data_IF_598050946183
#
_entry.id   IF_598050946183
#
_cell.length_a   1.000
_cell.length_b   1.000
_cell.length_c   1.000
_cell.angle_alpha   90.00
_cell.angle_beta   90.00
_cell.angle_gamma   90.00
#
_symmetry.space_group_name_H-M   'P 1'
#
loop_
_entity.id
_entity.type
_entity.pdbx_description
1 polymer ?
#
# COMPACT_ATOMS: atom_id res chain seq x y z
N UNK A 1 -58.94 7.82 -32.44
CA UNK A 1 -58.48 6.81 -31.15
C UNK A 1 -56.94 6.81 -30.53
N UNK A 2 -56.83 6.31 -29.35
CA UNK A 2 -55.72 6.88 -28.80
C UNK A 2 -55.31 5.52 -28.38
N UNK A 3 -53.95 5.58 -28.82
CA UNK A 3 -52.65 4.16 -28.22
C UNK A 3 -51.71 5.03 -28.14
N UNK A 4 -51.15 5.93 -27.35
CA UNK A 4 -50.61 5.06 -26.13
C UNK A 4 -48.60 5.11 -26.05
N UNK A 5 -47.84 5.75 -25.29
CA UNK A 5 -46.42 5.58 -25.34
C UNK A 5 -45.94 4.46 -25.22
N UNK A 6 -44.38 4.07 -25.81
CA UNK A 6 -42.95 3.11 -25.57
C UNK A 6 -42.24 4.11 -24.89
N UNK A 7 -42.15 4.02 -23.28
CA UNK A 7 -41.29 4.77 -23.38
C UNK A 7 -40.09 3.52 -22.98
N UNK A 8 -38.88 4.01 -24.42
CA UNK A 8 -37.82 2.81 -24.39
C UNK A 8 -36.45 3.51 -23.38
N UNK A 9 -36.60 3.00 -22.01
CA UNK A 9 -35.14 3.37 -21.08
C UNK A 9 -33.92 3.05 -22.07
N UNK A 10 -33.19 3.68 -22.11
CA UNK A 10 -31.60 3.71 -22.39
C UNK A 10 -30.90 4.31 -21.57
N UNK A 11 -30.53 4.13 -20.13
CA UNK A 11 -29.46 4.44 -19.17
C UNK A 11 -28.39 4.17 -19.59
N UNK A 12 -27.64 4.01 -20.41
CA UNK A 12 -26.29 3.89 -20.36
C UNK A 12 -25.38 4.87 -19.51
N UNK A 13 -25.34 4.16 -18.31
CA UNK A 13 -24.00 5.05 -17.31
C UNK A 13 -23.07 4.22 -17.66
N UNK A 14 -22.00 4.97 -18.75
CA UNK A 14 -20.93 4.70 -18.80
C UNK A 14 -19.67 4.14 -17.29
N UNK A 15 -20.19 3.26 -16.89
CA UNK A 15 -19.09 3.51 -15.72
C UNK A 15 -17.85 3.58 -16.02
N UNK A 16 -17.08 4.38 -16.64
CA UNK A 16 -15.77 4.57 -17.09
C UNK A 16 -14.89 4.27 -15.26
N UNK A 17 -14.74 2.95 -14.99
CA UNK A 17 -13.51 2.61 -14.26
C UNK A 17 -12.43 3.33 -14.96
N UNK A 18 -11.76 4.49 -14.05
CA UNK A 18 -10.51 4.50 -14.54
C UNK A 18 -9.80 3.88 -13.96
N UNK A 19 -9.38 2.43 -14.62
CA UNK A 19 -8.19 1.73 -14.49
C UNK A 19 -6.61 2.19 -14.37
N UNK A 20 -6.83 2.77 -13.24
CA UNK A 20 -4.81 3.36 -13.14
C UNK A 20 -4.00 2.58 -13.53
N UNK A 21 -3.84 2.80 -14.97
CA UNK A 21 -2.65 2.19 -15.63
C UNK A 21 -1.54 1.74 -14.56
N UNK A 22 -1.62 0.53 -13.97
CA UNK A 22 -0.16 0.10 -13.35
C UNK A 22 0.78 -0.14 -14.23
N UNK A 23 1.35 1.41 -14.46
CA UNK A 23 2.73 1.61 -15.46
C UNK A 23 3.95 0.26 -14.80
N UNK A 24 4.40 -0.10 -15.13
CA UNK A 24 5.71 -1.20 -14.83
C UNK A 24 6.91 -0.10 -14.00
N UNK A 25 6.49 1.38 -13.94
CA UNK A 25 7.30 1.60 -13.36
C UNK A 25 7.18 2.35 -11.60
N UNK A 26 5.73 1.63 -11.09
CA UNK A 26 5.45 0.97 -9.87
C UNK A 26 4.68 2.77 -9.50
N UNK A 27 3.61 2.93 -8.88
CA UNK A 27 2.75 3.99 -8.43
C UNK A 27 3.47 4.84 -7.50
N UNK A 28 4.33 4.28 -6.24
CA UNK A 28 4.59 4.73 -5.14
C UNK A 28 6.01 4.38 -4.54
N UNK A 29 6.54 5.09 -3.72
CA UNK A 29 7.69 3.77 -3.43
C UNK A 29 7.48 4.38 -1.88
N UNK A 30 7.93 3.10 -0.79
CA UNK A 30 7.79 3.24 0.62
C UNK A 30 9.47 4.29 1.28
N UNK A 31 9.62 4.86 1.91
CA UNK A 31 10.50 5.15 1.87
C UNK A 31 10.35 5.76 4.16
N UNK A 32 11.35 5.53 4.43
CA UNK A 32 11.90 5.96 6.01
C UNK A 32 11.38 7.61 6.28
N UNK A 33 10.48 7.85 6.88
CA UNK A 33 9.93 9.03 7.47
C UNK A 33 10.66 10.20 7.90
N UNK A 34 11.98 9.84 7.46
CA UNK A 34 13.33 11.04 7.79
C UNK A 34 13.38 12.51 7.53
N UNK A 35 13.22 13.57 8.02
CA UNK A 35 13.25 14.56 7.33
C UNK A 35 14.75 14.62 6.73
N UNK A 36 14.59 14.23 4.99
CA UNK A 36 15.46 14.40 4.37
C UNK A 36 15.09 14.86 3.10
N UNK A 37 16.13 15.13 1.90
CA UNK A 37 15.54 15.67 0.66
C UNK A 37 15.66 14.64 -0.51
N UNK A 38 16.24 13.89 0.00
CA UNK A 38 16.39 12.34 -0.70
C UNK A 38 15.65 11.05 -0.18
N UNK A 39 15.15 10.01 -0.77
CA UNK A 39 14.26 9.01 -0.24
C UNK A 39 15.16 8.27 0.45
N UNK A 40 14.88 7.81 1.89
CA UNK A 40 15.56 6.97 3.00
C UNK A 40 15.60 5.69 2.51
N UNK A 41 16.23 4.69 3.25
CA UNK A 41 15.56 3.47 3.42
C UNK A 41 15.00 3.66 5.10
N UNK A 42 14.58 2.24 5.59
CA UNK A 42 13.82 2.40 6.93
C UNK A 42 13.99 1.29 7.18
N UNK A 43 14.10 0.55 8.82
CA UNK A 43 14.32 -0.42 9.23
C UNK A 43 13.35 -1.40 9.42
N UNK A 44 13.08 -2.72 9.05
CA UNK A 44 11.83 -3.28 9.25
C UNK A 44 12.13 -4.10 10.18
N UNK A 45 11.35 -2.92 11.76
CA UNK A 45 10.87 -3.24 12.71
C UNK A 45 9.44 -2.71 13.23
N UNK A 46 8.80 -3.64 13.86
CA UNK A 46 7.49 -2.61 14.07
C UNK A 46 7.71 -1.44 14.75
N UNK A 47 6.83 -0.32 14.62
CA UNK A 47 6.61 0.77 14.47
C UNK A 47 7.38 1.85 13.98
N UNK A 48 8.04 1.29 13.17
CA UNK A 48 8.82 2.03 12.14
C UNK A 48 8.64 3.00 11.46
N UNK A 49 8.64 4.48 11.69
CA UNK A 49 7.83 5.12 10.34
C UNK A 49 8.10 5.19 8.90
N UNK A 50 7.31 4.94 8.14
CA UNK A 50 7.52 4.60 6.87
C UNK A 50 6.21 5.29 5.96
N UNK A 51 6.79 5.89 5.17
CA UNK A 51 6.05 7.22 4.54
C UNK A 51 5.45 6.28 3.02
N UNK A 52 4.55 6.71 2.39
CA UNK A 52 3.98 6.09 0.95
C UNK A 52 4.11 7.31 0.15
N UNK A 53 5.36 7.43 -0.83
CA UNK A 53 5.38 8.66 -1.68
C UNK A 53 4.78 8.47 -2.79
N UNK A 54 4.06 9.73 -3.41
CA UNK A 54 3.71 9.19 -5.27
C UNK A 54 3.52 10.83 -5.56
N UNK A 55 4.56 10.98 -6.09
CA UNK A 55 4.74 12.35 -6.97
C UNK A 55 4.94 13.44 -5.72
N UNK A 56 3.87 14.22 -5.69
CA UNK A 56 3.46 15.48 -4.60
C UNK A 56 3.14 15.23 -3.29
N UNK A 57 2.34 13.91 -2.96
CA UNK A 57 1.94 13.43 -2.27
C UNK A 57 2.89 12.40 -1.61
N UNK A 58 2.50 12.21 -0.15
CA UNK A 58 2.77 11.44 1.06
C UNK A 58 1.62 10.70 1.90
N UNK A 59 2.02 10.06 1.76
CA UNK A 59 0.92 9.46 3.18
C UNK A 59 1.55 8.61 4.49
N UNK A 60 1.69 9.40 5.33
CA UNK A 60 2.54 8.93 6.29
C UNK A 60 1.68 7.50 7.26
N UNK A 61 2.37 6.96 7.63
CA UNK A 61 2.43 5.53 8.35
C UNK A 61 3.89 4.79 9.08
N UNK A 62 3.27 3.49 9.36
CA UNK A 62 4.00 3.07 10.12
C UNK A 62 4.09 1.62 9.96
N UNK A 63 5.57 0.53 9.74
CA UNK A 63 5.50 -0.70 9.85
C UNK A 63 4.92 -1.22 10.67
N UNK A 64 4.11 -2.60 10.84
CA UNK A 64 3.57 -3.23 12.03
C UNK A 64 4.67 -4.80 11.62
N UNK A 65 5.33 -5.37 12.74
CA UNK A 65 6.29 -6.52 12.06
C UNK A 65 5.79 -7.85 13.16
N UNK A 66 5.59 -9.11 12.16
CA UNK A 66 4.93 -9.93 12.81
C UNK A 66 5.72 -11.52 12.72
N UNK A 67 6.45 -12.02 13.38
CA UNK A 67 6.68 -13.17 13.81
C UNK A 67 5.53 -14.58 13.20
N UNK A 68 5.93 -15.06 12.43
CA UNK A 68 5.33 -16.51 11.81
C UNK A 68 5.89 -17.79 11.19
N UNK A 69 6.06 -18.60 12.31
CA UNK A 69 6.61 -20.20 12.05
C UNK A 69 8.34 -19.58 11.64
N UNK A 70 9.07 -18.59 12.24
CA UNK A 70 10.19 -18.28 11.96
C UNK A 70 10.88 -17.31 11.26
N UNK A 71 9.42 -16.75 10.19
CA UNK A 71 9.81 -15.98 9.63
C UNK A 71 9.23 -14.65 9.97
N UNK A 72 9.80 -13.44 9.23
CA UNK A 72 8.88 -11.85 9.74
C UNK A 72 7.93 -11.48 8.53
N UNK A 73 7.04 -11.23 8.63
CA UNK A 73 6.09 -10.38 7.92
C UNK A 73 5.69 -9.16 8.43
N UNK A 74 6.13 -8.19 7.19
CA UNK A 74 5.57 -6.81 7.48
C UNK A 74 4.14 -6.44 6.94
N UNK A 75 3.77 -5.66 7.77
CA UNK A 75 2.95 -4.81 7.15
C UNK A 75 2.78 -3.66 7.30
N UNK A 76 2.65 -2.47 6.37
CA UNK A 76 2.32 -1.22 6.59
C UNK A 76 0.46 -0.50 6.70
N UNK A 77 0.85 0.25 7.74
CA UNK A 77 -0.29 1.10 7.90
C UNK A 77 -0.17 2.84 7.97
N UNK A 78 -1.34 3.08 7.49
CA UNK A 78 -1.33 4.79 7.24
C UNK A 78 -2.40 5.09 8.32
N UNK A 79 -1.32 6.47 8.82
CA UNK A 79 -1.95 7.05 10.32
C UNK A 79 -3.23 6.94 9.65
N UNK A 80 -4.00 6.99 10.93
CA UNK A 80 -5.54 7.33 11.37
C UNK A 80 -6.17 5.99 10.36
N UNK A 81 -5.91 5.31 9.79
CA UNK A 81 -6.57 4.20 9.28
C UNK A 81 -6.13 2.88 9.92
N UNK A 82 -7.45 2.05 9.74
CA UNK A 82 -7.65 0.82 10.80
C UNK A 82 -6.93 -0.19 9.70
N UNK A 83 -6.94 0.22 8.11
CA UNK A 83 -6.33 -0.75 7.47
C UNK A 83 -5.03 -1.25 7.53
N UNK A 84 -4.43 -2.11 7.04
CA UNK A 84 -3.22 -2.55 7.36
C UNK A 84 -2.71 -3.39 5.35
N UNK A 85 -1.84 -2.92 5.24
CA UNK A 85 -1.28 -3.90 3.79
C UNK A 85 0.10 -4.68 3.83
N UNK A 86 0.03 -5.44 3.53
CA UNK A 86 1.39 -6.62 3.80
C UNK A 86 1.97 -6.37 2.97
N UNK A 87 3.36 -6.16 3.10
CA UNK A 87 4.55 -6.03 1.54
C UNK A 87 4.64 -7.51 1.31
N UNK A 88 4.23 -7.59 0.39
CA UNK A 88 4.35 -8.60 -0.36
C UNK A 88 5.80 -8.76 -1.40
N UNK A 89 6.84 -9.36 -1.18
CA UNK A 89 7.58 -9.20 -2.09
C UNK A 89 7.57 -9.58 -3.34
N UNK A 90 8.19 -8.42 -4.66
CA UNK A 90 7.74 -8.19 -6.02
C UNK A 90 8.88 -8.73 -6.45
N UNK A 91 10.39 -8.57 -5.91
CA UNK A 91 11.12 -8.16 -7.00
C UNK A 91 12.40 -7.43 -5.81
N UNK A 92 13.15 -7.09 -6.68
CA UNK A 92 14.40 -6.48 -6.10
C UNK A 92 14.19 -5.03 -5.85
N UNK A 93 13.87 -4.73 -4.13
CA UNK A 93 13.29 -3.29 -3.98
C UNK A 93 12.17 -2.70 -4.35
N UNK A 94 10.95 -4.07 -4.44
CA UNK A 94 9.77 -3.91 -5.13
C UNK A 94 9.08 -4.85 -4.39
N UNK A 95 7.78 -4.27 -4.23
CA UNK A 95 6.47 -4.54 -3.10
C UNK A 95 5.19 -4.51 -3.65
N UNK A 96 4.17 -5.17 -3.18
CA UNK A 96 2.84 -5.03 -3.21
C UNK A 96 2.34 -4.88 -2.44
N UNK A 97 1.36 -3.71 -1.73
CA UNK A 97 0.71 -3.75 -0.72
C UNK A 97 -0.52 -4.47 -1.12
N UNK A 98 -0.59 -5.42 -0.23
CA UNK A 98 -2.25 -6.58 0.21
C UNK A 98 -2.90 -6.06 0.97
N UNK A 99 -4.11 -5.35 1.09
CA UNK A 99 -4.84 -5.72 2.32
C UNK A 99 -5.59 -6.62 2.46
N UNK A 100 -4.34 -7.45 3.73
CA UNK A 100 -5.53 -8.65 4.67
C UNK A 100 -5.16 -8.36 5.76
N UNK A 101 -5.66 -9.10 6.55
CA UNK A 101 -5.21 -9.48 8.24
C UNK A 101 -3.88 -10.02 7.83
N UNK A 102 -3.13 -9.08 8.78
CA UNK A 102 -1.76 -9.81 9.41
C UNK A 102 -1.81 -10.94 9.75
N UNK A 103 -0.80 -11.55 9.39
CA UNK A 103 -0.75 -13.06 10.12
C UNK A 103 0.59 -13.16 10.98
N UNK A 104 0.75 -14.12 12.04
CA UNK A 104 1.28 -13.95 13.50
C UNK A 104 1.05 -13.48 14.56
N UNK A 105 2.65 -13.45 15.18
CA UNK A 105 2.07 -12.79 16.63
C UNK A 105 3.51 -11.65 16.19
N UNK A 106 3.02 -10.36 17.21
CA UNK A 106 3.83 -9.21 17.34
C UNK A 106 5.10 -9.77 17.24
N UNK A 107 6.21 -8.76 16.42
CA UNK A 107 7.89 -9.01 16.73
C UNK A 107 8.11 -8.15 17.67
N UNK A 108 9.45 -9.09 18.63
CA UNK A 108 9.41 -8.64 19.75
C UNK A 108 11.12 -7.61 19.79
N UNK A 109 11.06 -6.76 20.59
CA UNK A 109 11.89 -6.35 21.11
C UNK A 109 12.95 -5.48 19.86
N UNK A 110 12.35 -5.30 18.82
CA UNK A 110 12.84 -4.37 17.22
C UNK A 110 13.21 -5.31 16.46
N UNK A 111 12.75 -6.80 16.39
CA UNK A 111 13.07 -7.71 15.58
C UNK A 111 12.34 -7.51 13.52
N UNK A 112 12.87 -7.94 13.30
CA UNK A 112 14.35 -8.40 12.50
C UNK A 112 15.44 -7.11 12.34
N UNK A 113 14.88 -5.62 12.36
CA UNK A 113 15.51 -4.30 12.37
C UNK A 113 16.59 -4.41 11.47
N UNK A 114 16.50 -4.99 10.53
CA UNK A 114 17.23 -5.46 9.52
C UNK A 114 16.96 -3.95 8.33
N UNK A 115 18.10 -3.12 8.19
CA UNK A 115 17.94 -1.82 6.88
C UNK A 115 17.61 -2.50 5.83
N UNK A 116 16.72 -1.99 5.33
CA UNK A 116 16.04 -2.10 4.04
C UNK A 116 16.31 -0.99 2.98
N UNK A 117 16.72 -0.71 1.81
CA UNK A 117 16.40 0.48 0.86
C UNK A 117 14.69 0.14 0.74
N UNK A 118 14.64 1.74 -0.17
CA UNK A 118 13.26 2.72 -0.46
C UNK A 118 12.66 1.34 -1.16
N UNK A 119 11.53 0.77 -1.22
CA UNK A 119 11.03 -0.06 -1.97
C UNK A 119 9.75 0.68 -2.67
N UNK A 120 10.04 -0.19 -3.88
CA UNK A 120 8.94 0.60 -5.03
C UNK A 120 7.83 -0.21 -4.78
N UNK A 121 6.90 0.45 -5.35
CA UNK A 121 5.43 -0.08 -4.56
C UNK A 121 4.60 -0.19 -6.06
N UNK A 122 4.38 -1.63 -6.68
CA UNK A 122 3.82 -1.86 -7.58
C UNK A 122 1.91 -2.20 -8.19
N UNK A 123 1.79 -1.92 -6.60
CA UNK A 123 -0.18 -2.05 -6.49
C UNK A 123 -0.48 -0.55 -5.93
N UNK A 124 -1.56 -0.15 -6.48
CA UNK A 124 -2.07 1.22 -6.51
C UNK A 124 -3.42 1.30 -5.09
N UNK A 125 -3.42 1.19 -3.71
CA UNK A 125 -4.38 1.11 -3.38
C UNK A 125 -4.86 2.50 -3.48
N UNK A 126 -5.55 3.02 -3.28
CA UNK A 126 -6.93 4.10 -3.39
C UNK A 126 -6.84 4.61 -1.73
N UNK A 127 -5.25 5.22 -1.71
CA UNK A 127 -5.27 6.07 -0.06
C UNK A 127 -5.71 7.37 -0.20
#
# INVERSE_FOLDING_TARGET
>A
MKFRHIATCALLAAMSCAASAADDNGCATLVGAASSASPQGFQMRDGEPVDLVSGAKTVHGKLLVFSDGGDFRASWQPDNSPEKYVLANAGVNTIRLVSTPPQGTPARSGEPGTTVPPQRVLSCPAL
#
